data_IF_472590195107
#
_entry.id   IF_472590195107
#
_cell.length_a   1.000
_cell.length_b   1.000
_cell.length_c   1.000
_cell.angle_alpha   90.00
_cell.angle_beta   90.00
_cell.angle_gamma   90.00
#
_symmetry.space_group_name_H-M   'P 1'
#
loop_
_entity.id
_entity.type
_entity.pdbx_description
1 polymer ?
#
# COMPACT_ATOMS: atom_id res chain seq x y z
N UNK A 1 3.39 -17.74 2.00
CA UNK A 1 2.57 -16.81 3.05
C UNK A 1 3.81 -15.57 3.19
N UNK A 2 4.85 -14.59 3.37
CA UNK A 2 6.12 -14.73 3.43
C UNK A 2 6.11 -13.56 4.61
N UNK A 3 4.77 -12.90 4.88
CA UNK A 3 4.66 -12.04 6.21
C UNK A 3 4.44 -12.78 7.33
N UNK A 4 4.50 -14.02 7.34
CA UNK A 4 3.98 -14.86 8.95
C UNK A 4 5.37 -15.76 9.03
N UNK A 5 6.48 -15.71 8.54
CA UNK A 5 7.73 -16.00 8.70
C UNK A 5 7.89 -15.60 9.67
N UNK A 6 8.45 -16.53 10.67
CA UNK A 6 8.66 -16.11 12.21
C UNK A 6 9.76 -15.55 12.39
N UNK A 7 10.13 -14.85 11.74
CA UNK A 7 11.43 -13.89 11.94
C UNK A 7 10.82 -12.23 11.52
N UNK A 8 9.81 -12.60 10.51
CA UNK A 8 8.99 -11.00 10.53
C UNK A 8 7.89 -10.99 11.53
N UNK A 9 7.71 -12.04 12.35
CA UNK A 9 6.32 -11.72 13.47
C UNK A 9 7.36 -11.24 14.53
N UNK A 10 8.45 -11.98 14.70
CA UNK A 10 9.60 -11.92 15.85
C UNK A 10 9.76 -10.23 15.42
N UNK A 11 10.33 -9.65 14.46
CA UNK A 11 10.33 -8.37 14.38
C UNK A 11 9.50 -7.21 14.61
N UNK A 12 8.13 -7.49 14.36
CA UNK A 12 7.21 -6.95 14.72
C UNK A 12 6.88 -6.93 16.03
N UNK A 13 6.86 -8.00 16.64
CA UNK A 13 7.21 -8.06 18.15
C UNK A 13 7.85 -7.07 18.73
N UNK A 14 8.72 -7.10 18.38
CA UNK A 14 10.62 -6.29 18.99
C UNK A 14 10.53 -4.55 18.53
N UNK A 15 10.00 -4.47 17.78
CA UNK A 15 9.60 -2.75 17.36
C UNK A 15 8.01 -2.45 17.87
N UNK A 16 8.17 -1.63 18.99
CA UNK A 16 6.98 -1.19 19.66
C UNK A 16 5.66 -1.38 19.11
N UNK A 17 4.88 -2.17 19.79
CA UNK A 17 3.61 -2.39 20.34
C UNK A 17 2.48 -2.42 18.98
N UNK A 18 3.23 -3.14 17.81
CA UNK A 18 2.22 -3.21 16.56
C UNK A 18 1.27 -4.25 16.75
N UNK A 19 0.16 -4.20 17.17
CA UNK A 19 -0.92 -5.23 17.35
C UNK A 19 -1.42 -5.72 16.04
N UNK A 20 -0.92 -6.71 15.44
CA UNK A 20 -1.49 -7.59 13.77
C UNK A 20 -2.63 -8.05 14.69
N UNK A 21 -4.12 -7.79 13.82
CA UNK A 21 -5.05 -7.95 13.75
C UNK A 21 -5.22 -9.23 13.01
N UNK A 22 -6.25 -10.20 13.58
CA UNK A 22 -6.31 -11.37 12.88
C UNK A 22 -6.76 -11.27 11.47
N UNK A 23 -5.89 -11.64 10.19
CA UNK A 23 -6.61 -11.18 9.23
C UNK A 23 -6.74 -12.67 8.68
N UNK A 24 -8.37 -12.61 8.53
CA UNK A 24 -8.86 -13.78 7.65
C UNK A 24 -7.85 -14.30 6.11
N UNK A 25 -8.22 -15.61 6.08
CA UNK A 25 -7.62 -16.30 4.67
C UNK A 25 -7.93 -15.36 3.53
N UNK A 26 -7.50 -14.74 2.56
CA UNK A 26 -8.42 -14.23 1.34
C UNK A 26 -9.20 -12.70 1.62
N UNK A 27 -8.75 -12.40 2.34
CA UNK A 27 -9.65 -11.01 2.60
C UNK A 27 -9.40 -9.70 2.57
N UNK A 28 -9.15 -10.03 0.94
CA UNK A 28 -8.31 -8.24 0.15
C UNK A 28 -9.68 -7.65 0.35
N UNK A 29 -11.01 -7.73 -0.28
CA UNK A 29 -11.83 -7.05 -0.02
C UNK A 29 -12.20 -6.37 1.04
N UNK A 30 -11.59 -6.85 2.37
CA UNK A 30 -11.83 -6.11 3.53
C UNK A 30 -11.06 -5.14 4.36
N UNK A 31 -9.72 -5.34 3.40
CA UNK A 31 -8.30 -4.40 3.62
C UNK A 31 -8.66 -3.32 3.14
N UNK A 32 -8.84 -1.63 3.87
CA UNK A 32 -9.14 -0.86 3.82
C UNK A 32 -7.80 -0.23 2.56
N UNK A 33 -7.10 -0.47 2.60
CA UNK A 33 -5.94 -0.36 2.14
C UNK A 33 -6.14 -1.35 0.40
N UNK A 34 -6.57 -2.48 0.53
CA UNK A 34 -6.42 -2.76 -1.00
C UNK A 34 -8.03 -2.50 -1.98
N UNK A 35 -8.84 -2.15 -1.22
CA UNK A 35 -10.12 -1.94 -1.90
C UNK A 35 -10.19 -0.27 -2.32
N UNK A 36 -9.27 0.60 -1.61
CA UNK A 36 -9.46 2.40 -2.12
C UNK A 36 -8.34 2.47 -2.38
N UNK A 37 -7.33 2.04 -2.01
CA UNK A 37 -5.74 2.91 -1.95
C UNK A 37 -5.55 2.55 -3.66
N UNK A 38 -5.84 0.88 -3.76
CA UNK A 38 -4.83 0.44 -5.33
C UNK A 38 -6.00 0.61 -6.26
N UNK A 39 -7.34 0.65 -6.14
CA UNK A 39 -8.49 1.34 -6.90
C UNK A 39 -7.85 2.50 -7.60
N UNK A 40 -8.01 3.34 -6.92
CA UNK A 40 -7.52 4.79 -7.21
C UNK A 40 -5.91 5.21 -7.58
N UNK A 41 -4.99 4.52 -7.57
CA UNK A 41 -3.59 3.72 -8.13
C UNK A 41 -4.02 3.45 -9.44
N UNK A 42 -4.80 2.15 -9.36
CA UNK A 42 -4.97 1.50 -10.77
C UNK A 42 -5.27 2.59 -11.79
N UNK A 43 -6.63 3.29 -11.59
CA UNK A 43 -6.99 4.46 -12.44
C UNK A 43 -6.35 5.36 -12.38
N UNK A 44 -4.88 5.76 -11.80
CA UNK A 44 -4.02 6.70 -12.01
C UNK A 44 -3.19 6.04 -12.71
N UNK A 45 -2.76 5.32 -12.85
CA UNK A 45 -1.64 4.44 -14.11
C UNK A 45 -2.28 4.11 -15.03
N UNK A 46 -3.19 3.24 -15.27
CA UNK A 46 -4.35 2.92 -16.59
C UNK A 46 -3.84 3.36 -17.92
N UNK A 47 -3.15 4.85 -18.21
CA UNK A 47 -2.88 5.13 -19.18
C UNK A 47 -1.35 5.56 -19.21
N UNK A 48 -0.90 5.11 -17.98
CA UNK A 48 1.18 5.32 -18.38
C UNK A 48 1.70 4.38 -18.78
N UNK A 49 2.64 4.08 -19.66
CA UNK A 49 3.69 3.10 -20.06
C UNK A 49 4.68 4.20 -19.45
N UNK A 50 5.32 3.05 -18.15
CA UNK A 50 6.91 3.30 -17.86
C UNK A 50 7.61 2.74 -18.53
N UNK A 51 9.29 3.40 -18.81
CA UNK A 51 10.52 2.73 -19.68
C UNK A 51 11.82 3.28 -18.82
N UNK A 52 11.46 3.75 -17.20
CA UNK A 52 12.89 3.88 -16.55
C UNK A 52 11.92 3.67 -15.10
N UNK A 53 12.47 3.13 -14.22
CA UNK A 53 12.03 3.21 -12.22
C UNK A 53 11.62 4.35 -11.88
N UNK A 54 12.92 5.33 -12.24
CA UNK A 54 12.70 6.76 -12.01
C UNK A 54 11.40 7.73 -12.31
N UNK A 55 11.02 7.11 -13.46
CA UNK A 55 9.98 7.71 -14.04
C UNK A 55 8.34 7.08 -12.92
N UNK A 56 8.49 6.09 -12.74
CA UNK A 56 7.42 5.15 -11.60
C UNK A 56 7.62 5.92 -10.82
N UNK A 57 8.86 6.23 -9.69
CA UNK A 57 9.06 6.98 -8.77
C UNK A 57 8.37 8.42 -8.29
N UNK A 58 8.48 9.10 -9.65
CA UNK A 58 8.15 10.14 -9.44
C UNK A 58 6.70 10.73 -9.53
N UNK A 59 5.87 9.37 -10.69
CA UNK A 59 4.65 9.46 -11.02
C UNK A 59 3.96 9.26 -9.81
N UNK A 60 4.15 8.28 -8.53
CA UNK A 60 4.08 7.73 -7.58
C UNK A 60 3.94 9.01 -6.61
N UNK A 61 5.41 9.09 -6.37
CA UNK A 61 4.94 11.16 -5.42
C UNK A 61 4.25 12.22 -6.00
N UNK A 62 3.96 11.93 -7.46
CA UNK A 62 2.76 12.82 -7.78
C UNK A 62 1.47 12.51 -7.43
N UNK A 63 1.26 11.14 -7.17
CA UNK A 63 0.17 10.62 -6.65
C UNK A 63 -0.33 10.70 -5.32
N UNK A 64 0.46 10.77 -4.78
CA UNK A 64 0.75 11.53 -2.73
C UNK A 64 0.39 12.28 -3.10
N UNK A 65 0.87 13.25 -3.33
CA UNK A 65 0.54 14.90 -3.55
C UNK A 65 -0.37 15.21 -4.01
N UNK A 66 -1.10 14.62 -4.79
CA UNK A 66 -2.41 14.97 -5.10
C UNK A 66 -3.55 14.06 -4.37
N UNK A 67 -3.68 13.26 -3.72
CA UNK A 67 -4.47 12.64 -2.83
C UNK A 67 -4.44 13.14 -1.06
N UNK A 68 -2.71 13.83 -0.74
CA UNK A 68 -2.62 14.73 0.19
C UNK A 68 -3.58 16.14 0.00
N UNK A 69 -3.71 16.33 -1.32
CA UNK A 69 -4.30 18.11 -1.32
C UNK A 69 -6.01 17.92 -1.45
N UNK A 70 -6.24 16.90 -1.66
CA UNK A 70 -8.04 16.32 -1.75
C UNK A 70 -8.24 16.18 -0.35
N UNK A 71 -7.21 15.73 0.54
CA UNK A 71 -7.77 16.01 2.10
C UNK A 71 -7.26 17.16 2.82
N UNK A 72 -7.35 18.13 2.02
CA UNK A 72 -7.58 19.39 2.82
C UNK A 72 -7.99 20.32 2.13
N UNK A 73 -9.62 19.56 1.82
CA UNK A 73 -10.56 20.53 1.47
C UNK A 73 -11.81 19.91 2.17
#
# INVERSE_FOLDING_TARGET
RSHIVSTTVQKFASTECIEVPPHLLYSSDLSPTDFHFFRSLNNFLAQKRFRKQEDIENTFQQFLSLRDSEKRR
#
